data_IF_753249201241
#
_entry.id   IF_753249201241
#
_cell.length_a   1.000
_cell.length_b   1.000
_cell.length_c   1.000
_cell.angle_alpha   90.00
_cell.angle_beta   90.00
_cell.angle_gamma   90.00
#
_symmetry.space_group_name_H-M   'P 1'
#
loop_
_entity.id
_entity.type
_entity.pdbx_description
1 polymer ?
#
# COMPACT_ATOMS: atom_id res chain seq x y z
N UNK A 1 -31.95 52.97 -6.81
CA UNK A 1 -32.84 51.83 -7.18
C UNK A 1 -31.30 50.72 -8.27
N UNK A 2 -30.22 50.55 -7.35
CA UNK A 2 -29.86 49.66 -6.29
C UNK A 2 -29.93 48.28 -6.21
N UNK A 3 -30.44 47.73 -7.02
CA UNK A 3 -31.12 46.38 -7.06
C UNK A 3 -30.13 45.11 -7.90
N UNK A 4 -29.43 45.36 -8.50
CA UNK A 4 -28.79 44.37 -10.09
C UNK A 4 -27.22 44.28 -9.70
N UNK A 5 -26.61 44.71 -8.78
CA UNK A 5 -25.36 45.15 -9.01
C UNK A 5 -24.78 43.63 -7.79
N UNK A 6 -25.37 43.06 -6.73
CA UNK A 6 -24.81 42.52 -5.56
C UNK A 6 -24.81 41.20 -5.60
N UNK A 7 -25.11 40.19 -6.62
CA UNK A 7 -25.77 39.03 -7.29
C UNK A 7 -24.68 38.33 -7.63
N UNK A 8 -23.10 37.92 -8.02
CA UNK A 8 -22.40 37.45 -8.48
C UNK A 8 -21.22 37.60 -7.51
N UNK A 9 -21.36 37.57 -6.36
CA UNK A 9 -19.70 37.42 -5.32
C UNK A 9 -19.90 36.50 -4.90
N UNK A 10 -21.34 36.01 -4.34
CA UNK A 10 -21.92 35.20 -3.20
C UNK A 10 -21.80 33.23 -3.81
N UNK A 11 -21.65 33.26 -5.39
CA UNK A 11 -21.89 32.10 -6.46
C UNK A 11 -20.23 31.37 -5.77
N UNK A 12 -19.22 32.36 -6.17
CA UNK A 12 -18.06 31.93 -5.92
C UNK A 12 -17.05 30.79 -4.74
N UNK A 13 -18.07 31.10 -3.83
CA UNK A 13 -17.76 30.38 -2.29
C UNK A 13 -18.02 29.07 -2.36
N UNK A 14 -18.98 28.73 -2.01
CA UNK A 14 -19.27 27.39 -1.81
C UNK A 14 -19.03 26.01 -2.14
N UNK A 15 -18.45 25.54 -3.78
CA UNK A 15 -17.64 24.70 -4.31
C UNK A 15 -16.06 24.92 -3.81
N UNK A 16 -15.38 25.48 -3.33
CA UNK A 16 -14.06 25.71 -3.02
C UNK A 16 -13.56 24.68 -1.75
N UNK A 17 -14.60 24.61 -1.04
CA UNK A 17 -13.71 23.98 0.06
C UNK A 17 -13.34 22.28 0.69
N UNK A 18 -14.56 21.82 -0.61
CA UNK A 18 -14.33 20.83 -0.97
C UNK A 18 -12.99 19.53 -1.50
N UNK A 19 -12.42 20.69 -2.08
CA UNK A 19 -10.94 20.15 -2.92
C UNK A 19 -9.87 20.64 -2.16
N UNK A 20 -10.00 21.33 -0.78
CA UNK A 20 -9.12 22.11 0.03
C UNK A 20 -8.64 21.15 1.22
N UNK A 21 -9.32 19.65 0.90
CA UNK A 21 -9.33 18.71 2.13
C UNK A 21 -8.32 17.56 1.68
N UNK A 22 -8.65 17.63 0.63
CA UNK A 22 -7.73 16.10 -0.08
C UNK A 22 -6.33 17.21 -0.20
N UNK A 23 -6.25 18.02 -0.01
CA UNK A 23 -3.89 17.99 -0.31
C UNK A 23 -3.43 19.04 0.96
N UNK A 24 -3.96 18.76 2.21
CA UNK A 24 -3.14 18.50 3.15
C UNK A 24 -2.35 17.63 3.22
N UNK A 25 -1.10 17.18 2.49
CA UNK A 25 -0.55 16.01 2.62
C UNK A 25 -0.26 16.55 3.87
N UNK A 26 -0.92 15.52 5.43
CA UNK A 26 -0.15 15.19 6.20
C UNK A 26 0.93 15.11 6.43
N UNK A 27 2.27 15.98 6.21
CA UNK A 27 3.68 15.65 6.53
C UNK A 27 3.18 15.86 8.23
N UNK A 28 2.77 14.20 8.31
CA UNK A 28 3.22 13.56 10.25
C UNK A 28 5.02 13.60 9.78
N UNK A 29 5.62 14.39 10.23
CA UNK A 29 6.93 14.24 10.38
C UNK A 29 7.53 12.48 10.92
N UNK A 30 7.56 11.81 10.54
CA UNK A 30 7.82 10.56 10.56
C UNK A 30 9.33 10.58 10.84
N UNK A 31 10.20 11.40 11.85
CA UNK A 31 11.18 10.70 12.57
C UNK A 31 11.59 9.26 12.65
N UNK A 32 12.54 8.39 11.87
CA UNK A 32 12.53 7.03 12.32
C UNK A 32 14.26 7.19 12.81
N UNK A 33 14.43 6.83 13.54
CA UNK A 33 15.66 6.45 14.65
C UNK A 33 16.41 5.59 13.09
N UNK A 34 17.63 5.60 13.41
CA UNK A 34 18.35 5.10 12.54
C UNK A 34 18.31 3.40 12.75
N UNK A 35 19.05 2.76 11.71
CA UNK A 35 18.35 1.09 12.61
C UNK A 35 19.41 0.94 13.76
N UNK A 36 19.10 0.60 14.68
CA UNK A 36 19.45 0.14 15.34
C UNK A 36 20.49 -1.25 15.40
N UNK A 37 19.92 -1.90 14.05
CA UNK A 37 21.02 -2.89 13.68
C UNK A 37 21.01 -2.63 12.23
N UNK A 38 22.04 -2.93 11.48
CA UNK A 38 22.45 -2.73 9.92
C UNK A 38 22.37 -3.97 9.49
N UNK A 39 20.68 -4.66 9.06
CA UNK A 39 20.30 -5.83 8.31
C UNK A 39 21.08 -5.84 6.85
N UNK A 40 21.78 -6.82 6.71
CA UNK A 40 22.29 -6.67 5.41
C UNK A 40 21.73 -7.36 4.32
N UNK A 41 21.99 -7.16 3.32
CA UNK A 41 21.31 -7.62 1.80
C UNK A 41 21.25 -8.72 2.02
N UNK A 42 22.41 -9.87 2.57
CA UNK A 42 22.49 -10.85 2.15
C UNK A 42 20.67 -11.29 3.27
N UNK A 43 20.61 -10.80 4.50
CA UNK A 43 19.96 -11.59 5.71
C UNK A 43 18.32 -11.11 4.96
N UNK A 44 18.41 -10.02 4.20
CA UNK A 44 16.74 -9.62 3.47
C UNK A 44 16.85 -10.87 2.74
N UNK A 45 18.02 -11.09 1.55
CA UNK A 45 17.95 -12.27 1.09
C UNK A 45 17.32 -13.61 1.39
N UNK A 46 17.88 -13.85 1.82
CA UNK A 46 17.87 -15.32 2.89
C UNK A 46 16.23 -15.26 3.94
N UNK A 47 15.74 -14.05 4.35
CA UNK A 47 14.59 -13.86 4.59
C UNK A 47 13.18 -13.95 3.44
N UNK A 48 13.85 -13.58 2.32
CA UNK A 48 12.60 -13.32 1.29
C UNK A 48 12.60 -14.89 0.92
N UNK A 49 13.88 -15.36 0.18
CA UNK A 49 13.68 -16.33 -0.15
C UNK A 49 13.39 -17.70 0.67
N UNK A 50 13.72 -17.56 2.16
CA UNK A 50 12.56 -18.77 3.09
C UNK A 50 11.47 -18.79 3.50
N UNK A 51 10.71 -17.25 3.05
CA UNK A 51 9.51 -17.34 3.08
C UNK A 51 8.87 -17.57 2.13
N UNK A 52 9.55 -17.59 0.86
CA UNK A 52 8.47 -17.77 -0.36
C UNK A 52 8.78 -19.48 -0.38
N UNK A 53 10.35 -20.22 0.23
CA UNK A 53 9.65 -21.29 0.07
C UNK A 53 9.36 -22.54 0.88
N UNK A 54 8.86 -21.59 2.30
CA UNK A 54 7.80 -22.59 3.07
C UNK A 54 6.57 -22.00 2.81
N UNK A 55 6.44 -21.37 1.46
CA UNK A 55 5.35 -21.43 0.87
C UNK A 55 4.76 -22.48 0.05
N UNK A 56 6.00 -22.13 -1.09
CA UNK A 56 6.12 -22.93 -2.64
C UNK A 56 6.80 -24.31 -1.67
N UNK A 57 7.23 -24.75 -0.81
CA UNK A 57 7.37 -26.18 -0.28
C UNK A 57 6.80 -27.03 0.07
N UNK A 58 5.45 -26.74 0.61
CA UNK A 58 4.02 -27.71 0.75
C UNK A 58 3.51 -27.58 -0.38
N UNK A 59 3.73 -26.61 -1.49
CA UNK A 59 2.49 -26.12 -2.14
C UNK A 59 3.58 -27.34 -3.55
N UNK A 60 5.16 -27.02 -3.53
CA UNK A 60 5.47 -28.21 -4.43
C UNK A 60 5.23 -29.50 -4.34
N UNK A 61 5.50 -29.86 -2.89
CA UNK A 61 5.22 -31.36 -2.25
C UNK A 61 3.62 -31.95 -2.80
N UNK A 62 2.70 -31.19 -2.94
CA UNK A 62 1.36 -31.63 -2.91
C UNK A 62 1.29 -31.78 -4.38
N UNK A 63 2.02 -31.14 -5.28
CA UNK A 63 1.92 -30.75 -6.70
C UNK A 63 2.49 -32.10 -7.59
N UNK A 64 3.57 -32.34 -6.87
CA UNK A 64 4.23 -33.65 -7.24
C UNK A 64 4.04 -35.16 -6.41
N UNK A 65 3.42 -34.73 -5.98
CA UNK A 65 2.45 -36.28 -5.02
C UNK A 65 1.56 -36.63 -6.24
N UNK A 66 0.68 -35.24 -6.98
CA UNK A 66 -0.84 -35.58 -7.99
C UNK A 66 -0.62 -36.93 -9.13
N UNK A 67 0.83 -37.17 -9.40
CA UNK A 67 1.23 -38.13 -10.03
C UNK A 67 0.95 -39.45 -9.71
N UNK A 68 1.75 -39.72 -8.51
CA UNK A 68 1.62 -41.23 -7.86
C UNK A 68 -0.10 -41.53 -7.09
N UNK A 69 -1.06 -40.17 -7.57
CA UNK A 69 -2.28 -40.78 -6.56
C UNK A 69 -3.32 -41.09 -8.10
N UNK A 70 -2.68 -40.45 -9.09
CA UNK A 70 -3.44 -40.88 -10.66
C UNK A 70 -2.90 -42.30 -11.47
N UNK A 71 -1.93 -42.77 -10.49
CA UNK A 71 -1.41 -44.26 -11.23
C UNK A 71 -1.66 -45.41 -9.91
N UNK A 72 -2.30 -44.95 -8.75
CA UNK A 72 -3.38 -46.00 -7.98
C UNK A 72 -4.33 -46.61 -8.24
N UNK A 73 -4.98 -46.02 -9.30
CA UNK A 73 -6.05 -47.20 -10.05
C UNK A 73 -5.68 -47.18 -11.35
#
# INVERSE_FOLDING_TARGET
>A
QSSILGSWNLIKFHVAPALRGCTVTQKATLYIRPAKENISPVDIFVGMVMFSLTILGPSGWILAHMKDYKQKQ
#
